data_IF_181319749181
#
_entry.id   IF_181319749181
#
_cell.length_a   1.000
_cell.length_b   1.000
_cell.length_c   1.000
_cell.angle_alpha   90.00
_cell.angle_beta   90.00
_cell.angle_gamma   90.00
#
_symmetry.space_group_name_H-M   'P 1'
#
loop_
_entity.id
_entity.type
_entity.pdbx_description
1 polymer ?
#
# COMPACT_ATOMS: atom_id res chain seq x y z
N UNK A 1 4.23 -12.83 21.37
CA UNK A 1 3.91 -11.84 20.33
C UNK A 1 4.11 -10.62 20.52
N UNK A 2 3.07 -9.93 21.86
CA UNK A 2 2.77 -8.72 22.13
C UNK A 2 4.39 -7.74 22.56
N UNK A 3 4.63 -8.93 23.16
CA UNK A 3 6.20 -8.26 23.83
C UNK A 3 7.20 -7.77 22.32
N UNK A 4 7.09 -8.71 21.48
CA UNK A 4 8.17 -8.63 20.63
C UNK A 4 7.23 -6.92 19.76
N UNK A 5 6.16 -6.80 19.17
CA UNK A 5 5.53 -6.15 18.94
C UNK A 5 5.82 -4.75 19.55
N UNK A 6 6.20 -4.57 20.96
CA UNK A 6 6.13 -3.37 21.85
C UNK A 6 7.68 -3.02 21.70
N UNK A 7 8.43 -3.86 21.45
CA UNK A 7 9.80 -3.47 21.35
C UNK A 7 10.39 -3.30 20.05
N UNK A 8 9.78 -3.50 18.71
CA UNK A 8 9.47 -3.58 17.50
C UNK A 8 8.59 -1.76 17.20
N UNK A 9 7.64 -1.44 18.18
CA UNK A 9 7.34 -0.11 18.07
C UNK A 9 8.74 0.87 18.86
N UNK A 10 9.31 0.96 19.51
CA UNK A 10 9.73 1.31 20.76
C UNK A 10 11.01 1.56 19.78
N UNK A 11 11.66 0.69 18.95
CA UNK A 11 12.63 0.98 17.86
C UNK A 11 12.52 1.32 16.64
N UNK A 12 10.91 1.84 16.44
CA UNK A 12 10.44 2.41 15.04
C UNK A 12 10.50 3.60 15.78
N UNK A 13 9.76 4.13 16.85
CA UNK A 13 9.80 5.78 17.67
C UNK A 13 11.04 6.32 17.39
N UNK A 14 12.07 5.75 17.37
CA UNK A 14 13.18 6.33 17.13
C UNK A 14 13.89 6.59 15.40
N UNK A 15 13.55 5.84 14.97
CA UNK A 15 13.44 5.96 13.38
C UNK A 15 12.24 6.56 12.94
N UNK A 16 11.09 6.76 13.32
CA UNK A 16 10.11 7.84 12.86
C UNK A 16 10.29 9.26 13.62
N UNK A 17 11.16 9.85 14.70
CA UNK A 17 11.80 10.55 14.98
C UNK A 17 12.70 11.01 14.09
N UNK A 18 13.79 10.59 13.47
CA UNK A 18 14.40 10.90 12.77
C UNK A 18 13.91 12.07 11.22
N UNK A 19 12.69 11.46 10.75
CA UNK A 19 12.29 11.38 9.41
C UNK A 19 11.44 12.64 10.24
N UNK A 20 10.54 12.98 11.35
CA UNK A 20 10.34 13.96 12.18
C UNK A 20 11.14 15.32 12.22
N UNK A 21 11.91 15.07 12.41
CA UNK A 21 12.81 16.21 13.11
C UNK A 21 14.38 16.59 12.45
N UNK A 22 14.19 15.74 11.18
CA UNK A 22 15.68 15.66 10.55
C UNK A 22 15.28 16.81 9.25
N UNK A 23 16.26 17.83 9.43
CA UNK A 23 16.10 19.43 8.72
C UNK A 23 16.72 18.95 7.36
N UNK A 24 17.69 18.57 7.19
CA UNK A 24 18.08 18.05 5.76
C UNK A 24 17.34 17.02 4.71
N UNK A 25 16.81 16.19 5.60
CA UNK A 25 15.32 15.34 4.94
C UNK A 25 14.23 15.93 4.68
N UNK A 26 14.01 16.83 5.71
CA UNK A 26 12.74 17.92 4.86
C UNK A 26 12.85 18.88 4.07
N UNK A 27 14.50 19.43 3.87
CA UNK A 27 15.01 20.39 2.87
C UNK A 27 14.80 19.81 1.83
N UNK A 28 14.67 18.24 1.50
CA UNK A 28 15.12 17.91 0.51
C UNK A 28 13.52 17.38 0.09
N UNK A 29 12.83 16.99 0.70
CA UNK A 29 11.70 16.18 0.50
C UNK A 29 10.37 17.35 0.48
N UNK A 30 10.43 18.06 1.40
CA UNK A 30 8.82 18.88 1.52
C UNK A 30 9.25 19.91 0.50
N UNK A 31 7.66 19.61 0.01
CA UNK A 31 7.28 20.83 -1.16
C UNK A 31 8.19 20.29 -2.53
N UNK A 32 8.74 19.47 -2.55
CA UNK A 32 9.12 19.08 -3.66
C UNK A 32 8.27 17.82 -4.43
N UNK A 33 8.45 17.53 -5.65
CA UNK A 33 7.57 16.78 -6.73
C UNK A 33 6.60 16.20 -5.91
N UNK A 34 5.40 17.51 -6.25
CA UNK A 34 4.06 17.71 -5.62
C UNK A 34 2.56 16.68 -6.24
N UNK A 35 1.84 15.79 -6.32
CA UNK A 35 0.96 15.08 -6.76
C UNK A 35 0.02 15.71 -6.53
N UNK A 36 -0.71 16.53 -7.07
CA UNK A 36 -2.10 17.22 -6.98
C UNK A 36 -3.30 16.03 -6.70
N UNK A 37 -4.01 15.56 -5.90
CA UNK A 37 -5.28 14.72 -5.57
C UNK A 37 -5.74 14.62 -7.12
N UNK A 38 -6.53 15.20 -7.84
CA UNK A 38 -6.89 15.13 -9.48
C UNK A 38 -6.33 14.56 -10.12
N UNK A 39 -4.77 14.74 -9.83
CA UNK A 39 -3.53 14.36 -10.89
C UNK A 39 -3.14 12.49 -10.45
N UNK A 40 -3.40 12.41 -9.13
CA UNK A 40 -3.41 10.97 -8.80
C UNK A 40 -4.61 10.20 -9.17
N UNK A 41 -5.75 11.00 -8.73
CA UNK A 41 -7.07 10.56 -9.78
C UNK A 41 -6.82 9.88 -10.92
N UNK A 42 -6.87 10.43 -11.89
CA UNK A 42 -6.78 10.77 -13.64
C UNK A 42 -5.72 9.81 -13.51
N UNK A 43 -4.09 9.97 -12.83
CA UNK A 43 -3.08 8.57 -13.34
C UNK A 43 -3.78 7.29 -12.33
N UNK A 44 -4.51 7.30 -11.96
CA UNK A 44 -4.79 6.23 -11.43
C UNK A 44 -3.94 5.32 -10.04
N UNK A 45 -3.31 6.41 -9.71
CA UNK A 45 -2.18 6.02 -8.47
C UNK A 45 -3.06 5.63 -6.86
N UNK A 46 -2.50 4.48 -6.28
CA UNK A 46 -2.98 4.08 -5.30
C UNK A 46 -2.44 3.50 -4.34
N UNK A 47 -2.63 3.26 -2.52
CA UNK A 47 -1.78 3.37 -1.61
C UNK A 47 -1.04 4.28 -1.07
N UNK A 48 -0.32 4.35 -0.68
CA UNK A 48 0.13 5.67 0.23
C UNK A 48 0.94 6.64 -0.60
N UNK A 49 1.05 6.36 -1.90
CA UNK A 49 1.25 7.28 -2.99
C UNK A 49 0.17 8.74 -2.95
N UNK A 50 -1.07 7.63 -3.15
CA UNK A 50 -2.09 8.25 -3.14
C UNK A 50 -2.83 8.91 -2.16
N UNK A 51 -2.80 8.51 -1.00
CA UNK A 51 -3.20 8.76 0.69
C UNK A 51 -2.14 10.11 0.82
N UNK A 52 -1.06 10.51 0.18
CA UNK A 52 -0.24 11.42 0.72
C UNK A 52 -0.66 12.79 -0.25
N UNK A 53 -1.56 12.65 -1.21
CA UNK A 53 -1.98 13.94 -1.39
C UNK A 53 -3.35 14.19 -1.52
N UNK A 54 -4.28 13.48 -0.18
CA UNK A 54 -5.01 13.59 0.47
C UNK A 54 -6.01 12.55 -0.54
N UNK A 55 -6.18 11.62 -0.97
CA UNK A 55 -6.91 10.96 -1.59
C UNK A 55 -7.45 9.92 -0.82
N UNK A 56 -8.31 9.68 0.11
CA UNK A 56 -8.76 8.91 1.08
C UNK A 56 -9.47 7.39 0.35
N UNK A 57 -8.30 6.93 -0.20
CA UNK A 57 -8.34 5.37 -0.96
C UNK A 57 -7.96 4.59 -0.28
N UNK A 58 -8.36 3.69 0.23
CA UNK A 58 -7.89 2.66 0.87
C UNK A 58 -9.24 0.81 0.85
N UNK A 59 -8.16 -0.21 -0.09
CA UNK A 59 -9.32 -1.24 -0.06
C UNK A 59 -9.27 -1.98 1.23
N UNK A 60 -8.85 -2.00 2.04
CA UNK A 60 -8.99 -2.37 3.67
C UNK A 60 -10.33 -1.92 4.18
N UNK A 61 -10.51 -0.69 4.08
CA UNK A 61 -11.98 -0.53 3.92
C UNK A 61 -13.17 -0.94 3.49
N UNK A 62 -12.81 -2.23 2.63
CA UNK A 62 -13.82 -2.65 1.91
C UNK A 62 -13.86 -4.18 2.57
N UNK A 63 -13.44 -4.08 4.28
CA UNK A 63 -13.61 -5.20 5.28
C UNK A 63 -13.60 -6.55 4.24
N UNK A 64 -12.35 -6.75 3.52
CA UNK A 64 -12.31 -7.92 3.14
C UNK A 64 -11.64 -8.82 4.35
N UNK A 65 -12.11 -10.24 4.59
CA UNK A 65 -11.08 -10.97 5.36
C UNK A 65 -11.24 -10.74 6.76
N UNK A 66 -10.19 -10.83 7.93
CA UNK A 66 -10.19 -10.29 9.23
C UNK A 66 -10.41 -8.69 9.10
N UNK A 67 -10.42 -7.75 8.17
CA UNK A 67 -10.57 -6.58 8.22
C UNK A 67 -11.90 -6.06 8.48
N UNK A 68 -12.80 -6.73 8.31
CA UNK A 68 -14.41 -6.45 9.24
C UNK A 68 -14.17 -6.40 10.74
N UNK A 69 -13.45 -7.44 11.29
CA UNK A 69 -13.04 -7.38 12.88
C UNK A 69 -11.96 -6.47 13.49
N UNK A 70 -11.33 -6.24 12.73
CA UNK A 70 -10.17 -5.31 12.83
C UNK A 70 -10.21 -3.32 12.71
N UNK A 71 -11.00 -3.15 13.46
CA UNK A 71 -10.88 -1.37 13.47
C UNK A 71 -9.70 -0.75 12.52
N UNK A 72 -9.60 0.16 11.82
CA UNK A 72 -8.28 1.20 11.34
C UNK A 72 -8.85 2.34 10.76
N UNK A 73 -8.30 2.92 11.03
CA UNK A 73 -8.38 4.49 10.49
C UNK A 73 -6.90 4.74 9.39
N UNK A 74 -7.42 4.70 8.13
CA UNK A 74 -6.10 5.52 7.60
C UNK A 74 -5.79 6.52 7.35
N UNK A 75 -4.35 6.80 7.45
CA UNK A 75 -3.34 7.73 7.12
C UNK A 75 -3.03 8.71 6.33
N UNK A 76 -3.95 9.76 5.85
CA UNK A 76 -3.95 10.41 4.93
C UNK A 76 -3.27 12.23 5.09
N UNK A 77 -2.36 12.34 4.09
CA UNK A 77 -1.72 13.68 4.11
C UNK A 77 -1.88 14.33 3.00
N UNK A 78 -2.15 15.99 2.94
CA UNK A 78 -2.71 16.78 1.70
C UNK A 78 -1.24 17.13 0.86
N UNK A 79 -0.01 17.38 1.46
CA UNK A 79 1.06 17.99 0.78
C UNK A 79 1.23 17.49 -0.69
N UNK A 80 0.67 16.06 -1.02
CA UNK A 80 1.31 15.44 -2.73
C UNK A 80 2.83 15.49 -2.36
N UNK A 81 3.61 15.81 -1.83
CA UNK A 81 5.28 15.59 -1.71
C UNK A 81 5.78 14.39 -1.47
N UNK A 82 7.15 14.66 -1.66
CA UNK A 82 8.03 13.01 -1.33
C UNK A 82 7.78 13.67 0.52
N UNK A 83 8.15 14.06 1.11
CA UNK A 83 7.91 14.07 2.78
C UNK A 83 6.59 13.48 2.73
N UNK A 84 5.46 13.75 2.49
CA UNK A 84 4.21 13.56 2.78
C UNK A 84 3.65 11.77 2.62
N UNK A 85 4.13 11.38 1.42
CA UNK A 85 4.75 10.02 1.28
C UNK A 85 5.14 9.41 2.04
N UNK A 86 6.25 9.81 2.73
CA UNK A 86 7.09 9.24 3.95
C UNK A 86 6.59 8.88 4.21
N UNK A 87 5.69 10.38 5.53
CA UNK A 87 5.02 10.18 6.25
C UNK A 87 3.98 9.65 6.31
N UNK A 88 3.20 9.13 5.49
CA UNK A 88 2.12 8.29 5.40
C UNK A 88 2.55 6.82 5.46
N UNK A 89 3.63 6.18 5.19
CA UNK A 89 4.27 4.89 5.38
C UNK A 89 4.86 4.81 6.60
N UNK A 90 5.19 5.90 6.95
CA UNK A 90 5.91 5.91 8.69
C UNK A 90 4.69 5.86 9.56
N UNK A 91 3.65 6.99 9.25
CA UNK A 91 2.52 6.69 10.48
C UNK A 91 1.39 4.99 10.13
N UNK A 92 1.74 4.71 8.94
CA UNK A 92 1.09 2.77 8.82
C UNK A 92 1.75 2.26 9.78
N UNK A 93 3.01 2.17 9.99
CA UNK A 93 3.97 1.39 10.77
C UNK A 93 3.25 1.23 12.25
N UNK A 94 3.04 2.62 12.65
CA UNK A 94 2.08 2.81 13.71
C UNK A 94 1.01 1.77 14.05
N UNK A 95 -0.24 2.10 12.80
CA UNK A 95 -1.35 1.81 12.66
C UNK A 95 -1.33 0.01 12.30
N UNK A 96 -0.34 -0.18 12.13
CA UNK A 96 0.14 -2.18 11.54
C UNK A 96 0.49 -2.72 12.96
N UNK A 97 0.92 -2.02 13.91
CA UNK A 97 1.24 -2.40 14.90
C UNK A 97 0.25 -2.80 15.74
N UNK A 98 -0.94 -1.44 15.73
CA UNK A 98 -1.88 -1.56 16.58
C UNK A 98 -2.79 -2.44 16.47
N UNK A 99 -2.88 -2.34 14.56
CA UNK A 99 -4.05 -3.86 14.09
C UNK A 99 -3.25 -5.06 14.22
N UNK A 100 -2.16 -5.32 14.39
CA UNK A 100 -1.76 -6.53 14.73
C UNK A 100 -1.77 -7.12 16.43
N UNK A 101 -2.22 -6.09 17.04
CA UNK A 101 -2.38 -6.12 18.86
C UNK A 101 -3.48 -6.44 18.97
N UNK A 102 -4.90 -5.83 18.03
CA UNK A 102 -5.73 -5.69 18.09
C UNK A 102 -6.30 -7.28 17.69
N UNK A 103 -5.47 -7.62 16.64
CA UNK A 103 -5.90 -8.70 15.60
C UNK A 103 -5.29 -9.91 16.54
N UNK A 104 -4.19 -9.96 17.69
CA UNK A 104 -3.70 -10.85 18.75
C UNK A 104 -5.13 -11.00 19.67
N UNK A 105 -5.94 -10.23 20.28
CA UNK A 105 -7.13 -10.17 20.77
C UNK A 105 -8.19 -11.04 20.77
N UNK A 106 -7.90 -10.84 19.46
CA UNK A 106 -9.50 -11.83 18.62
C UNK A 106 -9.29 -12.83 18.33
N UNK A 107 -8.05 -13.18 18.86
CA UNK A 107 -7.88 -15.13 17.90
C UNK A 107 -8.86 -15.66 18.61
N UNK A 108 -9.41 -16.70 18.02
CA UNK A 108 -10.06 -17.88 18.43
C UNK A 108 -9.75 -18.77 19.13
N UNK A 109 -9.91 -20.18 19.58
CA UNK A 109 -9.30 -20.99 19.65
C UNK A 109 -10.06 -21.93 18.91
N UNK A 110 -9.65 -23.47 18.48
CA UNK A 110 -10.44 -24.36 18.22
C UNK A 110 -10.89 -24.63 16.60
N UNK A 111 -10.99 -23.25 15.83
CA UNK A 111 -11.56 -22.91 14.80
C UNK A 111 -10.10 -23.56 13.73
N UNK A 112 -10.64 -24.52 12.29
CA UNK A 112 -9.72 -25.01 11.33
C UNK A 112 -8.84 -23.89 10.59
N UNK A 113 -7.72 -24.03 10.81
CA UNK A 113 -6.91 -22.69 10.36
C UNK A 113 -6.84 -23.11 8.62
N UNK A 114 -7.32 -24.05 8.13
CA UNK A 114 -7.23 -24.64 6.75
C UNK A 114 -8.57 -25.26 6.37
N UNK A 115 -9.06 -24.81 5.19
CA UNK A 115 -10.42 -25.47 4.61
C UNK A 115 -9.62 -25.82 3.13
N UNK A 116 -10.76 -27.49 3.31
CA UNK A 116 -10.49 -28.00 1.89
C UNK A 116 -10.86 -27.11 0.84
N UNK A 117 -10.24 -26.86 -0.13
CA UNK A 117 -10.58 -26.61 -1.59
C UNK A 117 -10.78 -27.11 -2.53
N UNK A 118 -11.59 -26.82 -3.62
CA UNK A 118 -11.55 -27.45 -5.00
C UNK A 118 -10.18 -27.84 -5.41
N UNK A 119 -9.99 -29.05 -6.19
CA UNK A 119 -8.59 -29.02 -6.83
C UNK A 119 -8.93 -28.14 -8.42
N UNK A 120 -9.80 -27.89 -8.81
CA UNK A 120 -10.84 -27.88 -10.03
C UNK A 120 -11.34 -26.51 -10.10
N UNK A 121 -10.58 -25.18 -11.15
CA UNK A 121 -11.37 -23.93 -10.85
C UNK A 121 -12.59 -24.37 -11.78
N UNK A 122 -13.79 -23.33 -11.32
CA UNK A 122 -14.69 -23.50 -11.75
C UNK A 122 -15.31 -23.22 -13.07
N UNK A 123 -15.43 -24.07 -14.43
CA UNK A 123 -15.03 -23.99 -15.66
C UNK A 123 -15.93 -22.69 -16.24
N UNK A 124 -15.78 -21.37 -16.93
CA UNK A 124 -16.43 -20.09 -17.30
C UNK A 124 -16.35 -19.39 -16.36
N UNK A 125 -16.17 -19.56 -15.35
CA UNK A 125 -16.59 -18.83 -13.99
C UNK A 125 -15.14 -17.32 -14.17
N UNK A 126 -15.63 -16.23 -14.01
CA UNK A 126 -14.42 -15.46 -13.60
C UNK A 126 -14.63 -14.70 -12.44
N UNK A 127 -13.78 -14.15 -11.64
CA UNK A 127 -13.23 -13.69 -10.36
C UNK A 127 -12.82 -12.40 -10.27
N UNK A 128 -12.88 -11.28 -9.55
CA UNK A 128 -11.98 -10.08 -9.49
C UNK A 128 -11.95 -10.32 -7.85
N UNK A 129 -10.62 -9.92 -7.01
CA UNK A 129 -10.20 -9.57 -5.60
C UNK A 129 -9.36 -8.72 -5.60
N UNK A 130 -9.97 -7.72 -4.58
CA UNK A 130 -9.14 -6.89 -4.32
C UNK A 130 -8.44 -6.79 -3.04
N UNK A 131 -6.75 -6.24 -3.32
CA UNK A 131 -6.27 -6.29 -1.59
C UNK A 131 -5.39 -5.30 -0.97
N UNK A 132 -5.24 -4.90 -0.22
CA UNK A 132 -4.73 -3.50 0.00
C UNK A 132 -2.63 -4.25 0.20
N UNK A 133 -1.76 -4.19 -0.85
CA UNK A 133 -0.53 -4.43 -0.44
C UNK A 133 0.17 -3.20 0.14
N UNK A 134 1.24 -3.45 1.03
CA UNK A 134 2.10 -1.77 1.16
C UNK A 134 2.29 -0.82 0.56
N UNK A 135 2.07 -1.00 -1.18
CA UNK A 135 2.36 -0.01 -1.81
C UNK A 135 1.04 0.50 -2.34
N UNK A 136 -0.11 -0.09 -2.47
CA UNK A 136 -1.68 0.33 -2.81
C UNK A 136 -2.45 -1.04 -3.06
N UNK A 137 -3.54 -0.65 -3.73
CA UNK A 137 -4.29 -1.99 -4.55
C UNK A 137 -3.82 -3.11 -5.60
N UNK A 138 -3.63 -3.90 -5.16
CA UNK A 138 -3.64 -4.97 -5.86
C UNK A 138 -4.73 -5.51 -6.27
N UNK A 139 -4.98 -5.78 -7.44
CA UNK A 139 -5.87 -6.26 -8.30
C UNK A 139 -5.84 -7.77 -9.22
N UNK A 140 -6.63 -8.65 -8.41
CA UNK A 140 -6.79 -9.79 -9.34
C UNK A 140 -7.68 -10.33 -9.96
N UNK A 141 -7.64 -10.71 -11.48
CA UNK A 141 -8.55 -11.01 -12.34
C UNK A 141 -8.03 -12.50 -12.28
N UNK A 142 -9.19 -13.24 -12.35
CA UNK A 142 -8.59 -15.14 -12.66
C UNK A 142 -10.50 -15.54 -13.21
N UNK A 143 -10.07 -16.24 -14.27
CA UNK A 143 -11.23 -17.23 -15.33
C UNK A 143 -10.57 -18.65 -15.27
N UNK A 144 -11.66 -19.32 -14.71
CA UNK A 144 -11.69 -20.67 -14.42
C UNK A 144 -11.41 -21.47 -15.57
N UNK A 145 -11.30 -22.45 -15.92
CA UNK A 145 -10.72 -23.60 -16.66
C UNK A 145 -11.30 -25.35 -16.76
N UNK A 146 -12.09 -25.12 -15.89
CA UNK A 146 -12.32 -26.42 -15.37
C UNK A 146 -11.51 -27.54 -14.75
N UNK A 147 -9.79 -27.12 -15.10
CA UNK A 147 -8.50 -27.60 -14.70
C UNK A 147 -8.04 -27.29 -13.63
N UNK A 148 -7.15 -27.23 -13.32
CA UNK A 148 -6.63 -27.10 -11.73
C UNK A 148 -5.92 -25.96 -12.19
N UNK A 149 -5.55 -25.44 -13.39
CA UNK A 149 -4.52 -24.26 -13.65
C UNK A 149 -5.97 -23.30 -14.27
N UNK A 150 -5.81 -21.69 -13.96
CA UNK A 150 -6.68 -20.86 -14.36
C UNK A 150 -6.52 -20.98 -16.26
N UNK A 151 -8.03 -20.76 -16.87
CA UNK A 151 -7.99 -19.91 -18.01
C UNK A 151 -7.01 -19.08 -18.32
N UNK A 152 -7.15 -18.00 -17.43
CA UNK A 152 -6.48 -16.47 -17.38
C UNK A 152 -6.49 -16.49 -16.20
N UNK A 153 -5.30 -15.17 -15.79
CA UNK A 153 -5.09 -14.77 -14.82
C UNK A 153 -4.11 -13.32 -15.00
N UNK A 154 -5.07 -12.20 -14.68
CA UNK A 154 -4.15 -10.73 -15.04
C UNK A 154 -4.20 -10.00 -13.21
N UNK A 155 -3.13 -10.01 -13.48
CA UNK A 155 -2.46 -8.79 -11.98
C UNK A 155 -2.10 -7.59 -12.66
N UNK A 156 -2.99 -6.57 -11.79
CA UNK A 156 -2.35 -5.13 -11.67
C UNK A 156 -1.54 -5.00 -10.20
N UNK A 157 -0.62 -4.64 -9.97
CA UNK A 157 0.19 -3.83 -9.60
C UNK A 157 -0.18 -2.67 -9.36
N UNK A 158 0.16 -2.14 -8.20
CA UNK A 158 0.32 -0.53 -7.64
C UNK A 158 1.12 0.18 -7.97
N UNK A 159 2.37 -0.36 -8.35
CA UNK A 159 3.92 0.38 -8.52
C UNK A 159 3.71 1.08 -9.72
N UNK A 160 3.16 -0.02 -11.19
CA UNK A 160 2.93 0.71 -11.78
C UNK A 160 2.18 1.79 -12.87
N UNK A 161 1.18 1.49 -11.74
CA UNK A 161 0.11 3.35 -11.80
C UNK A 161 0.69 4.10 -11.39
N UNK A 162 1.82 4.33 -10.21
CA UNK A 162 2.57 5.29 -9.44
C UNK A 162 3.69 5.49 -10.98
N UNK A 163 3.99 4.61 -11.24
CA UNK A 163 5.28 4.63 -12.49
C UNK A 163 4.86 5.54 -13.44
N UNK A 164 3.86 4.78 -13.71
CA UNK A 164 3.39 5.43 -15.05
C UNK A 164 2.82 6.99 -15.14
N UNK A 165 2.75 7.74 -13.86
CA UNK A 165 2.45 9.11 -13.54
C UNK A 165 3.39 10.15 -13.45
N UNK A 166 4.92 9.04 -13.85
CA UNK A 166 6.51 10.04 -13.82
C UNK A 166 6.54 11.16 -14.53
N UNK A 167 6.13 10.65 -16.21
CA UNK A 167 6.33 11.54 -17.22
C UNK A 167 5.27 13.25 -16.88
N UNK A 168 4.27 13.00 -15.80
CA UNK A 168 3.27 14.14 -15.70
C UNK A 168 3.91 14.73 -14.30
N UNK A 169 4.70 14.20 -13.81
CA UNK A 169 5.35 14.68 -12.61
C UNK A 169 6.34 15.30 -12.54
N UNK A 170 7.56 14.71 -13.07
CA UNK A 170 8.85 14.93 -13.63
C UNK A 170 9.18 16.20 -14.40
N UNK A 171 8.11 16.29 -15.43
CA UNK A 171 8.67 17.49 -16.59
C UNK A 171 8.94 18.83 -15.16
N UNK A 172 9.81 19.93 -15.86
CA UNK A 172 10.08 21.23 -15.08
C UNK A 172 10.65 21.33 -13.77
N UNK A 173 11.11 19.72 -13.38
CA UNK A 173 11.92 19.73 -11.90
C UNK A 173 13.19 19.63 -12.02
N UNK A 174 13.70 19.61 -10.71
CA UNK A 174 15.24 19.57 -11.08
C UNK A 174 16.06 17.79 -11.55
N UNK A 175 16.74 18.11 -11.80
CA UNK A 175 17.45 16.58 -12.09
C UNK A 175 18.07 15.85 -11.09
N UNK A 176 18.55 16.24 -9.83
CA UNK A 176 18.75 15.69 -8.18
C UNK A 176 17.91 15.20 -7.73
N UNK A 177 16.44 15.76 -8.13
CA UNK A 177 15.38 15.16 -7.15
C UNK A 177 14.32 14.12 -7.68
N UNK A 178 14.81 13.80 -9.64
CA UNK A 178 14.35 12.60 -9.72
C UNK A 178 14.87 11.36 -9.15
N UNK A 179 16.03 10.90 -8.48
CA UNK A 179 16.72 9.88 -7.58
C UNK A 179 15.14 9.53 -6.33
N UNK A 180 15.42 10.95 -5.88
CA UNK A 180 13.84 11.19 -4.90
C UNK A 180 13.10 10.76 -4.89
N UNK A 181 12.75 11.19 -6.28
CA UNK A 181 10.54 10.23 -6.59
C UNK A 181 10.96 9.35 -6.48
N UNK A 182 12.01 8.76 -7.25
CA UNK A 182 11.97 7.21 -7.60
C UNK A 182 11.93 6.52 -6.30
N UNK A 183 12.82 6.57 -5.48
CA UNK A 183 12.55 6.16 -4.32
C UNK A 183 11.32 6.33 -3.71
N UNK A 184 11.06 8.00 -3.29
CA UNK A 184 9.81 7.91 -2.68
C UNK A 184 8.67 7.29 -3.09
N UNK A 185 7.80 6.70 -4.38
CA UNK A 185 7.27 5.39 -4.93
C UNK A 185 7.69 4.45 -4.88
N UNK A 186 8.35 3.76 -3.88
CA UNK A 186 9.00 2.86 -3.38
C UNK A 186 8.53 1.60 -4.66
N UNK A 187 9.13 1.76 -5.51
CA UNK A 187 9.13 0.51 -7.34
C UNK A 187 9.52 -0.62 -7.03
N UNK A 188 8.75 -1.92 -6.78
CA UNK A 188 8.86 -3.01 -7.06
C UNK A 188 8.99 -3.00 -8.56
N UNK A 189 10.00 -3.29 -9.25
CA UNK A 189 10.53 -3.82 -10.40
C UNK A 189 9.79 -5.25 -10.80
N UNK A 190 9.73 -6.09 -9.95
CA UNK A 190 9.09 -7.42 -10.45
C UNK A 190 7.81 -7.39 -10.46
N UNK A 191 7.16 -5.79 -10.06
CA UNK A 191 5.77 -5.89 -10.32
C UNK A 191 5.16 -5.11 -11.47
N UNK A 192 6.32 -4.53 -11.93
CA UNK A 192 6.34 -3.96 -12.59
C UNK A 192 6.36 -4.47 -14.47
N UNK A 193 6.68 -5.79 -14.48
CA UNK A 193 7.11 -6.54 -15.45
C UNK A 193 5.90 -7.29 -16.27
N UNK A 194 4.63 -7.03 -15.36
CA UNK A 194 3.76 -7.85 -15.45
C UNK A 194 2.43 -7.56 -16.16
#
# INVERSE_FOLDING_TARGET
>A
IEKMLDEFREKYEVIAGFYEKDSTFRSRTQGVLKVPTDVAKAAGIVGPNARASGWKFDVRLSRYFAYEDVHFKPVVLEDGDIYARTMVRVKEVFESIRMAQEGLSLLKEGEPIAVKSPRNTPEGREAVFRTEAPRGELFYYVRGSGKPNPARMKVRTPTLATLRAAPVVLPGQEYQDVPAFVISIDPCICCTER
#
